data_IF_328636963207
#
_entry.id   IF_328636963207
#
_cell.length_a   1.000
_cell.length_b   1.000
_cell.length_c   1.000
_cell.angle_alpha   90.00
_cell.angle_beta   90.00
_cell.angle_gamma   90.00
#
_symmetry.space_group_name_H-M   'P 1'
#
loop_
_entity.id
_entity.type
_entity.pdbx_description
1 polymer ?
#
# COMPACT_ATOMS: atom_id res chain seq x y z
N UNK A 1 28.55 12.38 -6.96
CA UNK A 1 27.18 12.41 -6.71
C UNK A 1 26.70 10.97 -6.03
N UNK A 2 27.05 9.88 -5.48
CA UNK A 2 26.20 8.75 -5.19
C UNK A 2 26.75 7.78 -4.01
N UNK A 3 26.00 8.82 -2.93
CA UNK A 3 27.06 8.09 -1.82
C UNK A 3 25.89 8.12 -0.37
N UNK A 4 24.80 8.09 -0.42
CA UNK A 4 24.11 7.59 0.72
C UNK A 4 22.86 6.76 1.05
N UNK A 5 22.61 6.06 0.06
CA UNK A 5 21.44 5.18 -0.69
C UNK A 5 22.98 3.50 -1.04
N UNK A 6 23.60 3.76 -1.29
CA UNK A 6 24.70 2.93 -1.91
C UNK A 6 25.23 2.47 -0.98
N UNK A 7 25.31 2.62 0.70
CA UNK A 7 26.41 2.74 2.06
C UNK A 7 24.95 2.34 2.94
N UNK A 8 23.34 3.05 2.86
CA UNK A 8 22.98 2.82 2.96
C UNK A 8 22.34 1.16 3.28
N UNK A 9 22.20 0.97 2.01
CA UNK A 9 21.88 -0.38 1.47
C UNK A 9 22.72 -1.66 2.22
N UNK A 10 23.97 -1.70 1.73
CA UNK A 10 25.17 -2.06 2.42
C UNK A 10 25.24 -1.97 3.67
N UNK A 11 24.95 -1.39 4.59
CA UNK A 11 24.80 -1.31 6.01
C UNK A 11 23.57 -2.52 6.25
N UNK A 12 22.55 -1.98 6.03
CA UNK A 12 21.14 -3.24 5.99
C UNK A 12 21.83 -4.44 5.62
N UNK A 13 22.07 -4.79 4.60
CA UNK A 13 22.02 -5.90 3.90
C UNK A 13 23.54 -6.83 4.66
N UNK A 14 24.45 -5.82 5.53
CA UNK A 14 25.40 -6.36 6.39
C UNK A 14 24.78 -6.70 7.56
N UNK A 15 24.00 -6.01 8.29
CA UNK A 15 22.99 -6.43 9.42
C UNK A 15 22.21 -7.30 9.62
N UNK A 16 21.83 -7.89 8.20
CA UNK A 16 20.91 -8.78 7.54
C UNK A 16 21.83 -10.15 7.55
N UNK A 17 22.66 -9.65 7.02
CA UNK A 17 23.78 -11.30 6.86
C UNK A 17 24.54 -11.67 8.16
N UNK A 18 24.68 -10.66 9.09
CA UNK A 18 25.07 -10.51 10.66
C UNK A 18 23.76 -11.58 11.20
N UNK A 19 22.37 -11.87 11.13
CA UNK A 19 21.41 -12.12 11.79
C UNK A 19 20.99 -11.12 13.14
N UNK A 20 21.59 -9.78 12.83
CA UNK A 20 21.25 -8.77 13.77
C UNK A 20 19.88 -7.86 13.30
N UNK A 21 18.81 -9.04 14.11
CA UNK A 21 17.18 -8.33 13.35
C UNK A 21 16.98 -7.25 14.36
N UNK A 22 18.14 -7.04 15.40
CA UNK A 22 17.41 -5.74 16.34
C UNK A 22 18.43 -4.58 15.65
N UNK A 23 19.51 -4.31 15.03
CA UNK A 23 19.63 -3.40 14.03
C UNK A 23 19.11 -3.07 12.86
N UNK A 24 18.62 -4.28 12.20
CA UNK A 24 17.62 -3.91 11.24
C UNK A 24 16.11 -3.20 12.01
N UNK A 25 15.40 -4.36 13.20
CA UNK A 25 14.51 -3.38 13.17
C UNK A 25 14.68 -1.69 13.84
N UNK A 26 15.90 -1.39 14.32
CA UNK A 26 16.05 -0.13 14.88
C UNK A 26 16.39 0.85 13.81
N UNK A 27 16.79 0.59 12.38
CA UNK A 27 17.01 1.31 11.27
C UNK A 27 15.55 1.00 10.66
N UNK A 28 15.00 0.56 10.73
CA UNK A 28 13.50 0.38 10.23
C UNK A 28 12.96 1.68 11.05
N UNK A 29 12.65 1.47 12.86
CA UNK A 29 11.89 2.70 13.42
C UNK A 29 12.58 3.57 13.43
N UNK A 30 13.86 3.86 12.88
CA UNK A 30 14.74 5.56 12.69
C UNK A 30 13.53 6.05 11.56
N UNK A 31 13.22 5.19 10.65
CA UNK A 31 13.03 5.92 9.16
C UNK A 31 11.09 6.14 9.70
N UNK A 32 10.56 5.42 10.64
CA UNK A 32 9.52 5.86 11.48
C UNK A 32 9.49 6.61 12.19
N UNK A 33 10.43 7.53 13.07
CA UNK A 33 10.19 8.41 13.87
C UNK A 33 8.31 9.25 13.56
N UNK A 34 7.71 8.95 14.20
CA UNK A 34 6.30 9.97 14.40
C UNK A 34 6.31 11.31 14.14
N UNK A 35 6.25 11.88 12.57
CA UNK A 35 5.59 12.77 12.25
C UNK A 35 4.75 13.87 13.55
N UNK A 36 5.54 14.67 14.51
CA UNK A 36 5.00 15.28 14.95
C UNK A 36 3.10 15.43 14.89
N UNK A 37 2.97 15.08 15.67
CA UNK A 37 0.73 15.05 14.92
C UNK A 37 0.74 16.51 14.70
N UNK A 38 0.57 16.60 13.70
CA UNK A 38 -0.16 18.15 13.19
C UNK A 38 -1.38 18.29 13.91
N UNK A 39 -1.47 18.89 14.76
CA UNK A 39 -3.09 19.40 15.27
C UNK A 39 -4.20 19.48 14.02
N UNK A 40 -4.29 18.70 14.52
CA UNK A 40 -5.94 18.16 13.66
C UNK A 40 -7.06 19.26 13.61
N UNK A 41 -7.19 19.49 12.78
CA UNK A 41 -7.71 20.85 12.12
C UNK A 41 -9.45 20.93 12.38
N UNK A 42 -9.90 22.06 13.32
CA UNK A 42 -11.38 21.41 13.18
C UNK A 42 -12.08 21.26 12.21
N UNK A 43 -12.84 20.59 12.18
CA UNK A 43 -13.95 20.54 11.49
C UNK A 43 -15.55 20.10 11.10
N UNK A 44 -16.06 20.75 10.07
CA UNK A 44 -18.01 20.37 10.68
C UNK A 44 -17.89 19.29 10.45
N UNK A 45 -19.39 18.88 11.46
CA UNK A 45 -19.69 17.84 11.12
C UNK A 45 -20.96 18.01 9.81
N UNK A 46 -21.45 16.93 9.59
CA UNK A 46 -22.80 17.02 8.33
C UNK A 46 -24.06 18.22 8.62
N UNK A 47 -24.12 18.26 10.34
CA UNK A 47 -24.92 19.07 11.17
C UNK A 47 -24.55 20.45 11.13
N UNK A 48 -23.19 20.60 10.50
CA UNK A 48 -22.46 22.25 10.60
C UNK A 48 -21.81 22.43 11.55
N UNK A 49 -21.76 21.96 12.85
CA UNK A 49 -21.13 22.37 13.94
C UNK A 49 -19.52 21.65 13.48
N UNK A 50 -18.76 22.74 14.70
CA UNK A 50 -17.47 22.62 14.58
C UNK A 50 -16.84 21.92 15.43
N UNK A 51 -16.05 20.52 15.17
CA UNK A 51 -15.66 19.49 15.86
C UNK A 51 -14.58 19.63 15.97
N UNK A 52 -13.53 19.99 17.13
CA UNK A 52 -12.45 19.85 17.79
C UNK A 52 -11.64 19.29 18.48
N UNK A 53 -11.98 18.43 19.40
CA UNK A 53 -11.06 16.93 19.34
C UNK A 53 -11.06 16.39 18.74
N UNK A 54 -9.69 15.85 19.09
CA UNK A 54 -9.47 14.37 18.38
C UNK A 54 -10.29 13.31 17.88
N UNK A 55 -11.25 12.75 18.88
CA UNK A 55 -11.90 12.08 18.63
C UNK A 55 -13.21 12.32 17.67
N UNK A 56 -13.61 13.89 17.71
CA UNK A 56 -14.70 13.85 17.50
C UNK A 56 -14.47 14.69 15.65
N UNK A 57 -13.54 14.79 15.72
CA UNK A 57 -12.59 15.27 14.22
C UNK A 57 -12.38 13.30 13.75
N UNK A 58 -12.06 12.84 13.98
CA UNK A 58 -11.84 11.02 13.38
C UNK A 58 -12.81 10.77 13.29
N UNK A 59 -14.19 10.79 13.81
CA UNK A 59 -15.34 10.25 13.82
C UNK A 59 -15.95 11.09 12.39
N UNK A 60 -16.08 12.44 12.90
CA UNK A 60 -16.53 12.72 10.86
C UNK A 60 -15.69 12.58 9.41
N UNK A 61 -14.54 12.52 9.76
CA UNK A 61 -14.07 11.68 8.80
C UNK A 61 -13.96 10.24 8.77
N UNK A 62 -14.51 9.83 9.46
CA UNK A 62 -14.90 8.02 9.24
C UNK A 62 -16.65 8.27 8.58
N UNK A 63 -17.13 8.79 9.17
CA UNK A 63 -18.38 9.31 8.33
C UNK A 63 -18.64 9.66 7.34
N UNK A 64 -17.75 10.38 6.67
CA UNK A 64 -17.25 10.79 5.43
C UNK A 64 -17.37 9.89 4.28
N UNK A 65 -15.85 9.21 4.96
CA UNK A 65 -15.44 8.25 3.95
C UNK A 65 -16.39 7.01 3.51
N UNK A 66 -16.53 6.56 4.88
CA UNK A 66 -17.94 5.45 5.00
C UNK A 66 -18.78 5.52 4.02
N UNK A 67 -19.48 7.10 3.82
CA UNK A 67 -20.40 7.41 3.13
C UNK A 67 -20.03 7.52 1.60
N UNK A 68 -18.85 8.26 1.57
CA UNK A 68 -17.93 8.35 0.09
C UNK A 68 -17.88 6.63 -0.70
N UNK A 69 -17.13 5.79 0.04
CA UNK A 69 -16.74 4.59 -0.63
C UNK A 69 -17.48 3.83 -0.11
N UNK A 70 -19.28 3.70 0.46
CA UNK A 70 -20.24 3.34 0.16
C UNK A 70 -20.56 2.60 -1.10
N UNK A 71 -20.61 1.04 -1.11
CA UNK A 71 -21.02 0.24 -2.12
C UNK A 71 -22.54 0.48 -2.49
N UNK A 72 -22.64 1.09 -3.44
CA UNK A 72 -24.07 1.78 -3.73
C UNK A 72 -24.74 0.41 -4.82
N UNK A 73 -24.12 -0.38 -4.95
CA UNK A 73 -24.90 -1.60 -6.53
C UNK A 73 -24.60 -2.93 -5.27
N UNK A 74 -23.59 -2.72 -4.42
CA UNK A 74 -23.80 -3.89 -3.27
C UNK A 74 -22.90 -5.00 -4.53
N UNK A 75 -22.27 -5.08 -5.39
CA UNK A 75 -21.81 -5.77 -5.84
C UNK A 75 -20.03 -5.96 -5.83
N UNK A 76 -19.54 -5.12 -5.19
CA UNK A 76 -17.87 -4.99 -4.87
C UNK A 76 -17.28 -5.90 -3.95
N UNK A 77 -18.27 -6.85 -3.48
CA UNK A 77 -17.70 -8.37 -2.64
C UNK A 77 -19.04 -9.31 -3.62
N UNK A 78 -19.21 -9.61 -4.38
CA UNK A 78 -20.34 -10.39 -5.49
C UNK A 78 -19.44 -10.90 -6.38
N UNK A 79 -18.97 -12.35 -5.89
CA UNK A 79 -18.07 -12.95 -7.25
C UNK A 79 -19.08 -13.32 -8.29
N UNK A 80 -20.08 -13.76 -8.15
CA UNK A 80 -20.83 -14.35 -9.37
C UNK A 80 -21.18 -13.36 -10.23
N UNK A 81 -20.94 -11.99 -9.79
CA UNK A 81 -21.40 -10.64 -10.57
C UNK A 81 -20.25 -10.29 -11.21
N UNK A 82 -19.19 -10.58 -10.72
CA UNK A 82 -17.37 -10.50 -11.48
C UNK A 82 -17.26 -11.46 -12.49
N UNK A 83 -17.47 -12.84 -12.30
CA UNK A 83 -16.66 -13.88 -13.31
C UNK A 83 -18.26 -13.68 -14.25
N UNK A 84 -19.49 -13.11 -14.42
CA UNK A 84 -19.58 -13.20 -15.86
C UNK A 84 -19.35 -11.52 -16.51
N UNK A 85 -18.21 -10.55 -16.16
CA UNK A 85 -17.59 -9.63 -16.70
C UNK A 85 -16.45 -9.84 -17.65
N UNK A 86 -16.56 -9.68 -19.31
CA UNK A 86 -15.82 -9.85 -20.12
C UNK A 86 -14.62 -8.96 -19.65
N UNK A 87 -13.31 -10.31 -19.30
CA UNK A 87 -12.27 -9.25 -19.25
C UNK A 87 -11.50 -8.55 -20.47
N UNK A 88 -11.51 -7.73 -20.26
CA UNK A 88 -10.95 -6.81 -21.01
C UNK A 88 -9.44 -7.17 -21.62
N UNK A 89 -9.39 -7.56 -22.51
CA UNK A 89 -8.31 -8.21 -23.46
C UNK A 89 -7.29 -6.44 -23.85
N UNK A 90 -6.06 -6.09 -23.23
CA UNK A 90 -5.58 -4.75 -23.69
C UNK A 90 -5.03 -5.03 -25.65
N UNK A 91 -4.55 -6.08 -25.79
CA UNK A 91 -3.47 -6.37 -26.58
C UNK A 91 -4.12 -7.24 -27.49
N UNK A 92 -4.72 -7.16 -28.69
CA UNK A 92 -4.61 -8.37 -29.53
C UNK A 92 -3.71 -9.49 -29.63
N UNK A 93 -3.79 -10.79 -29.07
CA UNK A 93 -3.31 -12.11 -28.93
C UNK A 93 -2.12 -12.00 -27.34
N UNK A 94 -2.87 -10.98 -26.71
CA UNK A 94 -2.39 -11.31 -24.57
C UNK A 94 -3.32 -12.42 -24.71
N UNK A 95 -2.92 -13.27 -24.24
CA UNK A 95 -3.67 -14.28 -23.88
C UNK A 95 -4.07 -13.96 -22.06
N UNK A 96 -5.39 -13.90 -21.67
CA UNK A 96 -5.92 -14.46 -20.07
C UNK A 96 -4.72 -15.21 -19.55
N UNK A 97 -4.61 -16.64 -20.27
CA UNK A 97 -3.44 -17.29 -19.51
C UNK A 97 -1.90 -16.69 -18.70
N UNK A 98 -1.56 -15.52 -19.36
CA UNK A 98 -0.99 -14.60 -18.74
C UNK A 98 -1.11 -14.71 -17.05
N UNK A 99 -2.21 -14.47 -17.14
CA UNK A 99 -2.95 -13.96 -15.71
C UNK A 99 -3.23 -15.70 -14.90
N UNK A 100 -3.28 -16.85 -15.42
CA UNK A 100 -3.57 -18.35 -14.87
C UNK A 100 -1.73 -18.75 -14.63
N UNK A 101 -1.14 -18.27 -15.25
CA UNK A 101 0.26 -18.70 -14.98
C UNK A 101 0.80 -18.17 -13.42
N UNK A 102 1.61 -19.00 -13.15
CA UNK A 102 2.53 -18.67 -11.87
C UNK A 102 3.30 -17.53 -11.67
N UNK A 103 3.11 -16.69 -10.80
CA UNK A 103 4.06 -15.12 -11.04
C UNK A 103 5.51 -15.50 -10.81
N UNK A 104 6.30 -14.90 -11.63
CA UNK A 104 7.40 -15.10 -12.01
C UNK A 104 8.52 -14.04 -11.27
N UNK A 105 9.09 -14.47 -10.39
CA UNK A 105 10.43 -13.41 -9.92
C UNK A 105 11.16 -12.50 -10.61
N UNK A 106 11.19 -12.88 -11.52
CA UNK A 106 11.45 -11.44 -12.79
C UNK A 106 10.79 -10.27 -12.71
N UNK A 107 9.56 -10.99 -12.47
CA UNK A 107 8.13 -9.71 -12.94
C UNK A 107 8.15 -8.93 -11.32
N UNK A 108 8.39 -9.99 -10.04
CA UNK A 108 8.36 -9.05 -8.98
C UNK A 108 9.79 -8.28 -8.79
N UNK A 109 10.70 -8.88 -9.37
CA UNK A 109 11.81 -7.78 -9.41
C UNK A 109 12.02 -6.40 -10.03
N UNK A 110 11.34 -6.85 -11.54
CA UNK A 110 11.23 -5.82 -12.39
C UNK A 110 10.24 -4.37 -11.24
N UNK A 111 9.41 -4.92 -11.45
CA UNK A 111 7.80 -3.98 -10.35
C UNK A 111 8.98 -3.70 -9.05
N UNK A 112 9.38 -4.04 -8.55
CA UNK A 112 10.60 -3.53 -7.16
C UNK A 112 10.89 -2.73 -7.56
N UNK A 113 12.34 -2.52 -8.44
CA UNK A 113 12.80 -1.76 -8.91
C UNK A 113 12.59 -0.94 -9.58
N UNK A 114 11.36 -0.65 -10.35
CA UNK A 114 10.58 0.32 -10.65
C UNK A 114 10.22 1.66 -9.87
N UNK A 115 9.41 0.69 -8.60
CA UNK A 115 8.98 1.46 -7.95
C UNK A 115 9.56 2.57 -6.88
N UNK A 116 9.08 3.94 -7.02
CA UNK A 116 9.51 5.12 -6.83
C UNK A 116 9.90 4.98 -5.01
N UNK A 117 10.91 5.09 -4.60
CA UNK A 117 11.87 5.72 -3.44
C UNK A 117 10.60 6.51 -2.40
N UNK A 118 11.21 6.62 -1.02
CA UNK A 118 10.23 7.48 0.01
C UNK A 118 8.73 7.20 -0.30
N UNK A 119 8.08 6.30 -0.47
CA UNK A 119 6.58 6.02 -0.84
C UNK A 119 6.19 5.90 0.80
N UNK A 120 5.06 6.01 0.88
CA UNK A 120 3.90 5.71 2.73
C UNK A 120 4.22 4.55 2.52
N UNK A 121 4.47 3.57 3.64
CA UNK A 121 3.88 2.59 3.67
C UNK A 121 2.35 1.98 4.30
N UNK A 122 1.45 1.12 3.59
CA UNK A 122 0.33 0.97 4.17
C UNK A 122 0.49 0.49 5.47
N UNK A 123 -0.84 0.21 5.96
CA UNK A 123 -1.07 -0.57 7.60
C UNK A 123 -0.07 -1.76 7.90
N UNK A 124 0.77 -1.97 6.97
CA UNK A 124 1.36 -3.01 7.17
C UNK A 124 3.15 -2.84 7.44
N UNK A 125 3.22 -1.46 7.56
CA UNK A 125 4.39 -0.69 7.37
C UNK A 125 5.67 -0.77 6.68
N UNK A 126 5.59 -1.70 5.55
CA UNK A 126 6.51 -2.24 4.98
C UNK A 126 6.24 -0.67 3.79
N UNK A 127 7.58 -0.73 3.74
CA UNK A 127 7.93 0.72 1.78
C UNK A 127 8.93 -0.11 0.95
N UNK A 128 8.68 0.15 0.04
CA UNK A 128 9.17 -0.49 -1.07
C UNK A 128 10.87 -0.37 -1.01
N UNK A 129 11.58 0.39 0.33
CA UNK A 129 12.74 0.23 -0.15
C UNK A 129 13.49 -1.15 0.80
N UNK A 130 12.61 -1.42 1.73
CA UNK A 130 12.83 -2.75 2.58
C UNK A 130 12.40 -3.67 1.67
N UNK A 131 11.61 -4.09 0.73
CA UNK A 131 11.51 -5.21 0.03
C UNK A 131 12.79 -5.24 -0.84
N UNK A 132 13.52 -4.11 -1.78
CA UNK A 132 14.38 -3.41 -2.72
C UNK A 132 15.67 -4.16 -1.84
N UNK A 133 15.35 -3.97 -1.01
CA UNK A 133 16.94 -4.72 -0.06
C UNK A 133 17.26 -5.98 0.13
N UNK A 134 16.17 -7.06 -0.42
CA UNK A 134 16.14 -8.12 -0.42
C UNK A 134 17.09 -8.81 -1.99
N UNK A 135 18.66 -9.40 -1.11
CA UNK A 135 18.94 -9.20 -2.26
C UNK A 135 18.60 -10.58 -2.90
N UNK A 136 19.34 -11.40 -4.01
CA UNK A 136 18.31 -12.27 -4.63
C UNK A 136 18.90 -13.65 -4.10
N UNK A 137 20.10 -14.15 -2.95
CA UNK A 137 20.25 -14.99 -1.79
C UNK A 137 19.68 -14.70 -0.98
N UNK A 138 19.02 -13.65 -0.80
CA UNK A 138 18.63 -13.47 0.75
C UNK A 138 17.40 -14.10 1.46
N UNK A 139 17.20 -15.06 1.99
CA UNK A 139 16.34 -15.87 2.65
C UNK A 139 14.84 -14.70 2.96
N UNK A 140 14.98 -13.50 2.64
CA UNK A 140 14.07 -12.78 2.96
C UNK A 140 13.19 -12.22 1.66
N UNK A 141 14.02 -12.50 0.59
CA UNK A 141 13.19 -12.67 -1.04
C UNK A 141 12.61 -13.67 -0.91
N UNK A 142 13.13 -15.05 -0.68
CA UNK A 142 11.92 -16.01 -0.95
C UNK A 142 11.11 -16.41 -0.36
N UNK A 143 11.25 -15.18 0.91
CA UNK A 143 9.68 -15.32 1.64
C UNK A 143 8.88 -13.89 1.00
N UNK A 144 8.97 -13.53 0.79
CA UNK A 144 8.14 -11.92 -0.22
C UNK A 144 7.94 -12.77 -1.41
N UNK A 145 8.59 -13.39 -2.38
CA UNK A 145 8.11 -14.32 -3.85
C UNK A 145 7.31 -15.22 -3.04
N UNK A 146 7.53 -15.83 -1.55
CA UNK A 146 6.50 -16.92 -1.92
C UNK A 146 5.05 -16.56 -0.75
N UNK A 147 4.98 -15.39 -0.32
CA UNK A 147 3.84 -15.10 0.52
C UNK A 147 2.96 -14.20 -1.21
N UNK A 148 3.75 -13.42 -2.43
CA UNK A 148 3.50 -12.76 -3.09
C UNK A 148 2.42 -13.79 -4.24
N UNK A 149 3.37 -15.01 -4.17
CA UNK A 149 2.84 -16.02 -4.91
C UNK A 149 1.68 -16.80 -4.70
N UNK A 150 1.66 -17.17 -3.44
CA UNK A 150 0.47 -17.77 -2.23
C UNK A 150 -0.58 -16.42 -2.61
N UNK A 151 -1.12 -15.49 -2.32
CA UNK A 151 -1.79 -14.33 -3.11
C UNK A 151 -2.48 -14.60 -4.39
N UNK A 152 -1.13 -14.67 -5.24
CA UNK A 152 -1.83 -14.79 -6.24
C UNK A 152 -2.67 -15.84 -7.07
N UNK A 153 -1.70 -16.70 -6.28
CA UNK A 153 -2.47 -18.29 -6.93
C UNK A 153 -3.96 -18.53 -6.67
N UNK A 154 -4.17 -18.23 -4.83
CA UNK A 154 -5.26 -18.70 -4.37
C UNK A 154 -6.06 -17.45 -4.13
N UNK A 155 -5.86 -16.46 -4.46
CA UNK A 155 -6.20 -15.09 -4.27
C UNK A 155 -6.66 -14.67 -2.72
N UNK A 156 -6.27 -14.96 -2.33
CA UNK A 156 -6.05 -14.68 -0.51
C UNK A 156 -5.44 -13.93 0.03
N UNK A 157 -5.54 -12.78 0.32
CA UNK A 157 -4.98 -11.64 0.72
C UNK A 157 -4.82 -11.79 2.61
N UNK A 158 -3.54 -11.58 2.38
CA UNK A 158 -3.52 -11.24 4.53
C UNK A 158 -4.39 -10.01 5.42
N UNK A 159 -5.00 -10.43 6.07
CA UNK A 159 -5.68 -9.45 6.51
C UNK A 159 -5.35 -8.12 6.87
N UNK A 160 -4.05 -7.85 7.11
CA UNK A 160 -3.37 -6.22 6.52
C UNK A 160 -3.54 -5.58 5.89
N UNK A 161 -3.27 -6.73 4.45
CA UNK A 161 -3.78 -6.26 2.70
C UNK A 161 -5.13 -6.25 2.30
N UNK A 162 -5.90 -6.66 3.34
CA UNK A 162 -7.66 -5.91 3.33
C UNK A 162 -8.05 -4.90 3.72
N UNK A 163 -7.28 -4.61 4.12
CA UNK A 163 -7.17 -2.87 5.26
C UNK A 163 -6.31 -1.74 4.20
N UNK A 164 -6.82 -0.49 4.67
CA UNK A 164 -5.82 0.41 3.68
C UNK A 164 -6.27 1.41 4.78
N UNK A 165 -4.57 2.10 5.01
CA UNK A 165 -4.95 3.76 5.80
C UNK A 165 -5.61 4.82 4.93
N UNK A 166 -6.50 5.53 5.96
CA UNK A 166 -7.17 6.57 5.30
C UNK A 166 -6.37 8.04 5.53
N UNK A 167 -5.62 8.38 4.13
CA UNK A 167 -5.02 9.57 4.80
C UNK A 167 -6.16 11.20 3.90
N UNK A 168 -6.28 12.24 4.76
CA UNK A 168 -6.96 13.23 4.80
C UNK A 168 -5.61 14.52 4.02
N UNK A 169 -5.98 14.79 2.37
CA UNK A 169 -5.03 15.83 2.19
C UNK A 169 -6.25 17.40 1.85
N UNK A 170 -5.69 18.11 1.89
CA UNK A 170 -6.32 19.49 1.66
C UNK A 170 -6.48 19.77 0.39
N UNK A 171 -7.86 20.05 -0.35
CA UNK A 171 -7.99 21.09 -1.54
C UNK A 171 -7.92 22.27 -1.29
N UNK A 172 -8.04 22.82 -2.62
CA UNK A 172 -8.46 24.66 -2.32
C UNK A 172 -10.15 24.64 -2.04
N UNK A 173 -10.44 25.68 -0.83
CA UNK A 173 -11.61 25.82 -0.60
C UNK A 173 -11.70 26.14 1.34
N UNK A 174 -12.92 26.01 1.72
CA UNK A 174 -12.46 26.41 3.48
C UNK A 174 -12.18 25.19 3.81
N UNK A 175 -11.33 24.99 4.83
CA UNK A 175 -10.71 24.01 5.66
C UNK A 175 -11.30 23.12 6.46
N UNK A 176 -12.45 23.89 7.12
CA UNK A 176 -13.89 23.42 7.93
C UNK A 176 -14.90 22.33 7.15
N UNK A 177 -14.43 22.60 6.05
CA UNK A 177 -15.07 21.68 4.97
C UNK A 177 -14.82 20.07 4.71
N UNK A 178 -15.67 19.49 5.06
CA UNK A 178 -15.18 18.22 4.75
C UNK A 178 -14.96 17.75 2.96
N UNK A 179 -15.62 18.45 2.65
CA UNK A 179 -15.83 18.41 0.48
C UNK A 179 -14.46 18.75 0.52
N UNK A 180 -13.88 19.70 1.05
CA UNK A 180 -12.64 20.32 0.19
C UNK A 180 -11.11 19.54 0.95
N UNK A 181 -11.59 18.22 1.35
CA UNK A 181 -10.39 17.12 1.39
C UNK A 181 -10.42 15.89 0.18
N UNK A 182 -9.31 15.07 0.01
CA UNK A 182 -9.30 14.48 -0.68
C UNK A 182 -8.75 13.00 0.31
N UNK A 183 -9.16 11.86 0.41
CA UNK A 183 -8.85 10.88 0.74
C UNK A 183 -7.98 10.11 0.13
N UNK A 184 -6.54 9.68 0.59
CA UNK A 184 -5.75 8.60 -0.07
C UNK A 184 -5.72 7.53 0.75
N UNK A 185 -5.69 6.37 0.12
CA UNK A 185 -5.45 5.31 0.83
C UNK A 185 -4.06 4.51 0.18
N UNK A 186 -3.70 4.41 1.51
CA UNK A 186 -2.43 3.96 1.49
C UNK A 186 -2.21 2.39 1.90
N UNK A 187 -1.77 1.87 0.58
CA UNK A 187 -1.91 0.39 0.38
C UNK A 187 -0.59 -0.13 0.81
N UNK A 188 -0.59 -1.52 1.06
CA UNK A 188 0.49 -2.69 1.31
C UNK A 188 1.34 -2.24 0.05
N UNK A 189 2.28 -2.67 0.06
CA UNK A 189 3.55 -2.70 -0.75
C UNK A 189 3.56 -3.62 -1.88
N UNK A 190 3.47 -5.27 -0.78
CA UNK A 190 2.43 -6.19 -1.54
C UNK A 190 1.35 -5.88 -2.39
N UNK A 191 0.27 -5.67 -2.03
CA UNK A 191 -0.49 -5.70 -3.01
C UNK A 191 -0.48 -4.51 -4.38
N UNK A 192 0.63 -3.76 -4.22
CA UNK A 192 0.62 -3.08 -4.90
C UNK A 192 1.11 -3.46 -6.43
N UNK A 193 2.09 -4.30 -6.06
CA UNK A 193 2.95 -5.25 -6.87
C UNK A 193 2.47 -6.58 -7.25
N UNK A 194 0.94 -6.48 -6.86
CA UNK A 194 0.31 -7.70 -7.57
C UNK A 194 -0.59 -6.75 -8.24
N UNK A 195 -1.38 -5.79 -8.13
CA UNK A 195 -1.90 -4.67 -8.75
C UNK A 195 -1.44 -4.64 -10.16
N UNK A 196 -0.36 -3.76 -9.86
CA UNK A 196 0.87 -3.81 -10.90
C UNK A 196 1.23 -4.88 -12.25
N UNK A 197 1.35 -5.72 -11.64
CA UNK A 197 1.45 -7.13 -12.47
C UNK A 197 0.44 -7.02 -12.96
N UNK A 198 -0.95 -7.21 -12.42
CA UNK A 198 -2.21 -7.83 -13.38
C UNK A 198 -2.62 -7.10 -14.11
N UNK A 199 -2.40 -5.44 -13.79
CA UNK A 199 -2.41 -4.39 -14.62
C UNK A 199 -1.69 -4.45 -15.76
N UNK A 200 -0.44 -4.85 -15.97
CA UNK A 200 0.03 -5.24 -16.81
C UNK A 200 0.57 -6.59 -18.38
N UNK A 201 -0.42 -6.92 -17.71
CA UNK A 201 -0.98 -7.98 -18.37
C UNK A 201 -1.77 -7.82 -19.72
#
# INVERSE_FOLDING_TARGET
>A
MRLRGDVWRATVADDFRRGDSRAVWRIAKGGFGRREEQSLRPIRDAEGNLQVTPEAIAHVWECHYREMFRDKTGHSRDRSYWEDKPVRVRQPGAGVEYLDRELQESEIASVLQEMKNWKAAGPDGVIPELLKVAAPDCPMRASIVKVLRRVWNEGILEKEWELAEVVTIPKKGDPEQVDNYRGISLLPVGLKIIYIIARDA
#
